data_IF_191243449075
#
_entry.id   IF_191243449075
#
_cell.length_a   1.000
_cell.length_b   1.000
_cell.length_c   1.000
_cell.angle_alpha   90.00
_cell.angle_beta   90.00
_cell.angle_gamma   90.00
#
_symmetry.space_group_name_H-M   'P 1'
#
loop_
_entity.id
_entity.type
_entity.pdbx_description
1 polymer ?
#
# COMPACT_ATOMS: atom_id res chain seq x y z
N UNK A 1 8.14 9.84 -1.89
CA UNK A 1 7.94 9.37 -1.06
C UNK A 1 8.52 8.67 -0.26
N UNK A 2 8.64 7.26 -0.80
CA UNK A 2 9.59 6.38 -0.10
C UNK A 2 10.56 6.46 0.83
N UNK A 3 11.71 7.56 0.32
CA UNK A 3 13.09 8.05 0.79
C UNK A 3 12.89 8.72 2.20
N UNK A 4 11.87 9.21 1.93
CA UNK A 4 11.59 10.13 3.44
C UNK A 4 11.43 9.31 4.57
N UNK A 5 10.92 7.93 4.52
CA UNK A 5 10.66 6.86 5.60
C UNK A 5 11.52 6.07 6.28
N UNK A 6 12.99 5.74 4.63
CA UNK A 6 13.57 4.49 4.58
C UNK A 6 15.25 5.33 4.82
N UNK A 7 15.73 5.35 5.77
CA UNK A 7 17.40 5.93 5.97
C UNK A 7 18.34 5.47 4.76
N UNK A 8 18.21 3.87 4.08
CA UNK A 8 18.34 3.82 3.27
C UNK A 8 18.46 3.69 1.41
N UNK A 9 18.43 4.44 0.29
CA UNK A 9 18.16 3.78 -0.65
C UNK A 9 17.54 2.41 -1.12
N UNK A 10 18.57 1.55 -1.12
CA UNK A 10 18.88 0.40 -1.40
C UNK A 10 17.62 -0.68 -0.83
N UNK A 11 17.63 0.08 0.93
CA UNK A 11 16.42 -0.80 1.58
C UNK A 11 15.06 -0.05 0.91
N UNK A 12 14.88 0.97 0.30
CA UNK A 12 13.52 1.63 -0.41
C UNK A 12 13.62 0.69 -1.48
N UNK A 13 14.19 0.49 -2.55
CA UNK A 13 14.18 -0.11 -3.23
C UNK A 13 14.01 -1.68 -3.28
N UNK A 14 14.51 -2.37 -2.51
CA UNK A 14 13.93 -3.81 -2.10
C UNK A 14 12.72 -3.86 -1.76
N UNK A 15 12.37 -3.23 -0.76
CA UNK A 15 11.47 -2.91 -0.52
C UNK A 15 10.12 -2.67 -1.53
N UNK A 16 10.20 -2.08 -2.42
CA UNK A 16 9.32 -1.80 -3.74
C UNK A 16 9.33 -2.86 -4.35
N UNK A 17 10.81 -3.62 -4.41
CA UNK A 17 10.35 -4.94 -5.29
C UNK A 17 9.86 -6.13 -4.57
N UNK A 18 9.67 -6.20 -3.16
CA UNK A 18 8.96 -6.98 -2.37
C UNK A 18 7.75 -6.61 -2.37
N UNK A 19 7.64 -5.56 -2.70
CA UNK A 19 5.67 -4.82 -2.68
C UNK A 19 4.98 -5.55 -4.50
N UNK A 20 6.33 -5.47 -5.60
CA UNK A 20 5.82 -5.75 -6.72
C UNK A 20 5.50 -6.89 -6.97
N UNK A 21 6.49 -8.43 -6.26
CA UNK A 21 6.32 -9.52 -6.33
C UNK A 21 5.03 -9.75 -5.21
N UNK A 22 4.74 -9.22 -4.50
CA UNK A 22 4.19 -9.60 -2.94
C UNK A 22 2.53 -9.60 -3.76
N UNK A 23 1.78 -10.92 -3.52
CA UNK A 23 0.29 -10.96 -3.21
C UNK A 23 -0.23 -10.07 -2.86
N UNK A 24 -1.46 -9.34 -3.08
CA UNK A 24 -2.41 -8.97 -1.93
C UNK A 24 -4.02 -8.99 -2.53
N UNK A 25 -4.69 -8.43 -1.72
CA UNK A 25 -6.30 -9.09 -1.99
C UNK A 25 -6.45 -7.88 -2.44
N UNK A 26 -7.39 -8.03 -3.32
CA UNK A 26 -8.88 -6.79 -3.56
C UNK A 26 -9.68 -6.96 -3.51
N UNK A 27 -10.54 -6.28 -2.54
CA UNK A 27 -11.53 -6.51 -2.07
C UNK A 27 -12.82 -5.38 -2.46
N UNK A 28 -13.56 -5.42 -3.13
CA UNK A 28 -14.74 -4.35 -3.81
C UNK A 28 -15.32 -4.72 -2.47
N UNK A 29 -16.35 -3.31 -2.31
CA UNK A 29 -16.98 -2.60 -1.28
C UNK A 29 -17.91 -2.37 -1.97
N UNK A 30 -19.18 -2.27 -2.74
CA UNK A 30 -20.38 -2.19 -3.54
C UNK A 30 -21.45 -1.36 -2.87
N UNK A 31 -21.35 -1.22 -1.15
CA UNK A 31 -22.13 -0.09 -0.57
C UNK A 31 -21.30 0.93 -0.19
N UNK A 32 -20.42 0.89 -0.01
CA UNK A 32 -19.32 2.10 0.53
C UNK A 32 -18.56 2.55 -0.94
N UNK A 33 -18.57 2.06 -2.24
CA UNK A 33 -17.96 2.48 -3.11
C UNK A 33 -16.47 2.54 -3.16
N UNK A 34 -15.89 1.54 -2.17
CA UNK A 34 -14.60 1.65 -2.26
C UNK A 34 -14.19 -0.26 -2.65
N UNK A 35 -12.93 0.12 -3.01
CA UNK A 35 -11.85 -1.32 -3.56
C UNK A 35 -10.53 -1.25 -2.60
N UNK A 36 -10.62 -2.06 -1.05
CA UNK A 36 -9.69 -1.99 -0.68
C UNK A 36 -8.43 -3.41 -1.08
N UNK A 37 -7.30 -2.65 -0.83
CA UNK A 37 -6.02 -3.05 -1.39
C UNK A 37 -5.49 -3.55 0.08
N UNK A 38 -5.27 -4.59 0.57
CA UNK A 38 -4.61 -5.70 1.37
C UNK A 38 -3.54 -5.74 1.25
N UNK A 39 -2.59 -5.25 1.67
CA UNK A 39 -0.80 -5.93 1.35
C UNK A 39 -0.58 -6.46 2.38
N UNK A 40 -0.31 -7.60 2.35
CA UNK A 40 0.31 -8.44 3.52
C UNK A 40 1.32 -7.79 3.74
N UNK A 41 2.20 -8.33 5.35
CA UNK A 41 2.88 -7.50 6.39
C UNK A 41 4.80 -8.55 5.48
N UNK A 42 5.63 -7.35 5.44
CA UNK A 42 6.91 -8.00 5.22
C UNK A 42 7.49 -8.61 5.87
N UNK A 43 8.70 -9.07 5.59
CA UNK A 43 9.58 -9.99 6.08
C UNK A 43 10.35 -9.33 7.43
N UNK A 44 10.64 -7.92 7.65
CA UNK A 44 10.59 -7.31 9.20
C UNK A 44 9.62 -6.37 9.51
N UNK A 45 9.59 -5.94 11.23
CA UNK A 45 9.12 -4.85 11.64
C UNK A 45 9.10 -3.70 11.11
N UNK A 46 10.77 -3.35 10.99
CA UNK A 46 11.14 -1.99 10.08
C UNK A 46 10.39 -2.32 8.52
N UNK A 47 10.17 -2.65 7.97
CA UNK A 47 9.37 -2.42 6.95
C UNK A 47 8.30 -2.19 6.92
N UNK A 48 7.12 -2.99 7.71
CA UNK A 48 6.11 -2.87 8.04
C UNK A 48 5.22 -1.85 8.03
N UNK A 49 6.78 -1.07 9.03
CA UNK A 49 6.57 0.48 10.06
C UNK A 49 6.32 1.42 8.43
N UNK A 50 7.58 1.10 7.54
CA UNK A 50 7.83 2.22 6.69
C UNK A 50 6.21 1.63 5.43
N UNK A 51 6.53 1.10 5.38
CA UNK A 51 4.89 0.26 4.72
C UNK A 51 3.71 0.69 4.54
N UNK A 52 3.60 0.86 5.86
CA UNK A 52 1.76 1.42 6.60
C UNK A 52 1.94 2.44 6.44
N UNK A 53 3.42 3.25 6.54
CA UNK A 53 3.26 4.96 6.40
C UNK A 53 2.97 5.30 4.85
N UNK A 54 3.26 4.83 3.73
CA UNK A 54 3.39 4.70 2.77
C UNK A 54 1.97 4.41 2.10
N UNK A 55 0.58 3.19 2.70
CA UNK A 55 -0.10 3.14 2.47
C UNK A 55 -1.16 3.92 2.89
N UNK A 56 -0.86 4.64 4.26
CA UNK A 56 -1.34 6.10 4.68
C UNK A 56 -1.43 6.99 3.82
N UNK A 57 -0.14 7.23 3.13
CA UNK A 57 -0.02 8.50 2.84
C UNK A 57 -0.81 7.96 1.21
N UNK A 58 -0.84 6.63 0.16
CA UNK A 58 -1.79 6.60 -0.39
C UNK A 58 -3.06 6.65 -0.43
N UNK A 59 -4.08 6.45 0.62
CA UNK A 59 -4.80 6.11 1.18
C UNK A 59 -5.76 7.69 1.61
N UNK A 60 -4.63 8.63 1.55
CA UNK A 60 -4.71 9.87 1.78
C UNK A 60 -5.27 11.29 0.48
N UNK A 61 -4.27 10.78 -0.69
CA UNK A 61 -4.58 10.85 -1.72
C UNK A 61 -5.75 10.90 -2.59
N UNK A 62 -6.49 9.75 -1.85
CA UNK A 62 -7.98 9.14 -2.45
C UNK A 62 -8.26 9.30 -3.42
N UNK A 63 -7.18 8.43 -4.39
CA UNK A 63 -7.21 7.41 -5.70
C UNK A 63 -8.57 6.66 -5.30
N UNK A 64 -9.13 7.06 -7.08
CA UNK A 64 -10.60 6.83 -7.66
C UNK A 64 -9.66 5.52 -8.87
N UNK A 65 -10.74 4.34 -8.82
CA UNK A 65 -10.24 3.23 -9.89
C UNK A 65 -11.04 4.02 -11.08
N UNK A 66 -10.26 4.11 -12.10
CA UNK A 66 -10.53 5.15 -13.52
C UNK A 66 -11.97 4.52 -13.69
N UNK A 67 -12.50 3.01 -13.84
CA UNK A 67 -13.45 2.70 -14.41
C UNK A 67 -14.52 2.55 -14.01
N UNK A 68 -14.62 2.69 -12.26
CA UNK A 68 -15.61 2.32 -11.43
C UNK A 68 -15.87 3.52 -10.73
N UNK A 69 -15.44 4.52 -10.39
CA UNK A 69 -15.08 5.62 -9.43
C UNK A 69 -14.80 5.26 -7.70
N UNK A 70 -14.46 3.73 -7.82
CA UNK A 70 -14.45 3.64 -6.24
C UNK A 70 -12.98 3.50 -5.85
N UNK A 71 -13.52 4.27 -4.32
CA UNK A 71 -12.13 4.95 -3.57
C UNK A 71 -11.84 3.68 -3.35
N UNK A 72 -10.08 4.14 -3.78
CA UNK A 72 -9.04 3.15 -3.48
C UNK A 72 -8.24 3.36 -2.30
N UNK A 73 -8.35 2.05 -1.00
CA UNK A 73 -8.12 2.02 0.06
C UNK A 73 -7.07 0.91 0.37
N UNK A 74 -5.94 1.44 1.13
CA UNK A 74 -5.11 0.96 0.98
C UNK A 74 -4.25 0.37 2.63
N UNK A 75 -4.13 -1.08 2.73
CA UNK A 75 -4.47 -1.41 4.03
C UNK A 75 -3.28 -2.53 4.10
N UNK A 76 -2.65 -2.78 5.49
CA UNK A 76 -1.04 -3.74 5.61
C UNK A 76 -2.36 -4.49 6.58
N UNK A 77 -2.01 -5.82 6.21
CA UNK A 77 -2.31 -6.96 6.88
C UNK A 77 -2.02 -7.34 7.46
#
# INVERSE_FOLDING_TARGET
MLRKHLNKEDEARALVRALFVSSGDIEPDERSNTLTINIHRMATPAHDKALGLLLADLTDQAFCHPQTGAKMIFCLV
#
